data_IF_208537125388
#
_entry.id   IF_208537125388
#
_cell.length_a   1.000
_cell.length_b   1.000
_cell.length_c   1.000
_cell.angle_alpha   90.00
_cell.angle_beta   90.00
_cell.angle_gamma   90.00
#
_symmetry.space_group_name_H-M   'P 1'
#
loop_
_entity.id
_entity.type
_entity.pdbx_description
1 polymer ?
#
# COMPACT_ATOMS: atom_id res chain seq x y z
N UNK A 1 31.89 -42.92 -15.44
CA UNK A 1 31.52 -41.31 -15.34
C UNK A 1 29.93 -41.62 -15.10
N UNK A 2 29.31 -41.00 -13.92
CA UNK A 2 27.85 -41.23 -13.97
C UNK A 2 27.46 -39.71 -14.40
N UNK A 3 26.37 -39.73 -15.32
CA UNK A 3 25.87 -38.56 -15.53
C UNK A 3 24.56 -38.21 -14.50
N UNK A 4 24.27 -37.78 -13.32
CA UNK A 4 23.16 -37.25 -12.18
C UNK A 4 22.25 -36.72 -13.99
N UNK A 5 21.43 -37.50 -14.32
CA UNK A 5 20.09 -36.77 -14.73
C UNK A 5 18.97 -35.78 -13.48
N UNK A 6 19.61 -34.14 -13.66
CA UNK A 6 18.60 -33.70 -12.32
C UNK A 6 16.87 -33.82 -13.10
N UNK A 7 16.63 -34.47 -12.49
CA UNK A 7 15.22 -34.69 -12.61
C UNK A 7 14.46 -33.11 -12.08
N UNK A 8 14.28 -32.66 -13.62
CA UNK A 8 13.28 -31.49 -13.60
C UNK A 8 11.83 -31.81 -13.57
N UNK A 9 11.85 -31.44 -12.27
CA UNK A 9 10.02 -31.65 -11.92
C UNK A 9 9.38 -30.36 -12.20
N UNK A 10 8.80 -30.68 -13.91
CA UNK A 10 8.11 -29.58 -13.94
C UNK A 10 7.05 -28.61 -12.70
N UNK A 11 7.34 -27.23 -13.17
CA UNK A 11 6.95 -26.45 -12.37
C UNK A 11 4.99 -26.60 -11.86
N UNK A 12 4.47 -26.84 -10.93
CA UNK A 12 3.06 -27.16 -10.89
C UNK A 12 1.85 -26.00 -11.53
N UNK A 13 2.52 -24.83 -12.18
CA UNK A 13 2.11 -23.76 -12.95
C UNK A 13 2.06 -23.93 -14.19
N UNK A 14 2.89 -24.91 -14.47
CA UNK A 14 2.86 -25.52 -16.33
C UNK A 14 2.14 -25.86 -16.61
N UNK A 15 0.91 -26.94 -15.31
CA UNK A 15 -0.08 -27.29 -15.68
C UNK A 15 -1.35 -26.81 -16.12
N UNK A 16 -1.65 -25.31 -15.00
CA UNK A 16 -2.57 -24.81 -15.60
C UNK A 16 -2.59 -23.90 -16.12
N UNK A 17 -3.63 -23.81 -17.15
CA UNK A 17 -3.83 -23.65 -18.45
C UNK A 17 -4.35 -21.96 -18.01
N UNK A 18 -3.59 -21.66 -19.28
CA UNK A 18 -3.49 -19.96 -19.27
C UNK A 18 -4.73 -19.11 -19.00
N UNK A 19 -5.97 -19.75 -19.12
CA UNK A 19 -7.25 -19.02 -18.72
C UNK A 19 -7.83 -18.99 -17.28
N UNK A 20 -7.09 -20.35 -17.00
CA UNK A 20 -7.45 -20.43 -15.39
C UNK A 20 -6.56 -19.54 -14.36
N UNK A 21 -5.08 -19.27 -14.80
CA UNK A 21 -4.27 -18.72 -14.39
C UNK A 21 -4.93 -17.21 -14.33
N UNK A 22 -4.65 -16.85 -15.77
CA UNK A 22 -5.91 -15.24 -16.13
C UNK A 22 -6.96 -15.47 -14.74
N UNK A 23 -8.18 -16.05 -14.65
CA UNK A 23 -9.04 -15.91 -14.14
C UNK A 23 -8.93 -15.65 -12.46
N UNK A 24 -7.37 -16.53 -11.89
CA UNK A 24 -7.19 -16.83 -10.42
C UNK A 24 -6.71 -14.95 -10.57
N UNK A 25 -5.48 -14.69 -11.43
CA UNK A 25 -5.27 -13.33 -11.05
C UNK A 25 -6.09 -12.31 -11.17
N UNK A 26 -7.47 -12.12 -11.60
CA UNK A 26 -8.43 -11.59 -11.70
C UNK A 26 -9.22 -11.40 -10.41
N UNK A 27 -9.15 -12.22 -9.69
CA UNK A 27 -9.38 -12.12 -8.23
C UNK A 27 -8.74 -11.83 -7.46
N UNK A 28 -7.32 -11.72 -7.68
CA UNK A 28 -6.20 -11.25 -6.76
C UNK A 28 -6.07 -9.96 -6.76
N UNK A 29 -6.27 -9.11 -5.32
CA UNK A 29 -5.71 -7.56 -5.44
C UNK A 29 -4.45 -7.70 -6.12
N UNK A 30 -4.08 -5.72 -6.68
CA UNK A 30 -2.69 -5.93 -7.29
C UNK A 30 -1.61 -5.64 -6.60
N UNK A 31 -1.66 -5.64 -4.98
CA UNK A 31 -0.61 -6.51 -3.70
C UNK A 31 -0.01 -7.72 -4.36
N UNK A 32 -1.01 -8.49 -3.98
CA UNK A 32 -0.53 -9.43 -4.46
C UNK A 32 -0.13 -10.05 -5.88
N UNK A 33 -0.59 -9.60 -6.81
CA UNK A 33 0.01 -10.32 -8.11
C UNK A 33 1.43 -9.75 -8.06
N UNK A 34 1.61 -7.94 -7.52
CA UNK A 34 2.76 -7.51 -7.38
C UNK A 34 3.85 -8.51 -6.41
N UNK A 35 3.43 -9.30 -5.34
CA UNK A 35 3.75 -10.43 -4.68
C UNK A 35 4.07 -11.49 -5.64
N UNK A 36 3.34 -12.00 -6.43
CA UNK A 36 3.44 -13.24 -7.16
C UNK A 36 4.23 -12.84 -9.15
N UNK A 37 4.66 -11.76 -9.57
CA UNK A 37 5.44 -11.81 -9.76
C UNK A 37 6.88 -11.58 -9.54
N UNK A 38 7.13 -11.74 -8.36
CA UNK A 38 8.78 -11.30 -7.57
C UNK A 38 9.15 -13.40 -7.06
N UNK A 39 8.21 -13.89 -7.03
CA UNK A 39 8.32 -15.13 -7.03
C UNK A 39 8.98 -16.24 -8.23
N UNK A 40 8.58 -15.84 -8.93
CA UNK A 40 9.09 -16.50 -10.27
C UNK A 40 8.82 -15.41 -11.79
N UNK A 41 10.33 -15.89 -12.62
CA UNK A 41 10.13 -15.72 -13.74
C UNK A 41 9.11 -15.78 -14.70
N UNK A 42 8.83 -17.28 -14.08
CA UNK A 42 7.26 -17.84 -15.40
C UNK A 42 5.40 -16.71 -14.82
N UNK A 43 5.58 -16.87 -13.35
CA UNK A 43 4.71 -15.95 -12.58
C UNK A 43 4.68 -14.39 -13.30
N UNK A 44 5.51 -14.04 -13.36
CA UNK A 44 6.01 -12.37 -13.95
C UNK A 44 5.47 -12.46 -15.38
N UNK A 45 6.08 -13.06 -16.13
CA UNK A 45 5.05 -13.45 -17.21
C UNK A 45 3.77 -13.14 -17.70
N UNK A 46 3.16 -13.90 -16.97
CA UNK A 46 1.65 -14.19 -16.98
C UNK A 46 0.87 -13.57 -16.53
N UNK A 47 1.51 -12.84 -15.27
CA UNK A 47 0.31 -12.24 -14.31
C UNK A 47 0.26 -10.61 -14.51
N UNK A 48 -0.24 -10.27 -15.27
CA UNK A 48 -0.63 -9.14 -15.54
C UNK A 48 -0.82 -8.15 -14.70
N UNK A 49 -0.67 -6.68 -14.40
CA UNK A 49 -0.91 -5.45 -13.71
C UNK A 49 -2.31 -4.88 -14.01
N UNK A 50 -3.41 -4.36 -13.01
CA UNK A 50 -4.46 -3.77 -13.91
C UNK A 50 -4.17 -2.37 -12.68
N UNK A 51 -3.42 -1.62 -14.22
CA UNK A 51 -3.17 0.01 -13.79
C UNK A 51 -4.08 0.88 -14.68
N UNK A 52 -5.04 0.96 -13.56
CA UNK A 52 -6.11 2.03 -13.52
C UNK A 52 -5.65 3.63 -13.73
N UNK A 53 -4.91 3.73 -12.32
CA UNK A 53 -4.38 5.21 -12.25
C UNK A 53 -3.16 4.87 -11.84
N UNK A 54 -2.29 6.73 -12.63
CA UNK A 54 -1.37 6.45 -12.11
C UNK A 54 -0.90 7.55 -11.51
N UNK A 55 0.30 7.73 -10.38
CA UNK A 55 0.42 8.91 -9.83
C UNK A 55 1.81 9.38 -10.43
N UNK A 56 1.71 10.87 -10.73
CA UNK A 56 3.13 11.78 -10.70
C UNK A 56 3.37 12.64 -10.07
N UNK A 57 4.65 12.72 -9.73
CA UNK A 57 5.07 13.85 -8.94
C UNK A 57 6.24 14.89 -9.26
N UNK A 58 6.94 15.74 -9.22
CA UNK A 58 7.79 16.25 -9.69
C UNK A 58 9.64 15.54 -9.58
N UNK A 59 9.27 14.32 -8.98
CA UNK A 59 10.64 13.30 -9.39
C UNK A 59 11.04 12.74 -10.67
N UNK A 60 12.24 13.27 -10.80
CA UNK A 60 12.54 12.71 -11.98
C UNK A 60 12.17 11.16 -12.54
N UNK A 61 12.25 10.26 -11.53
CA UNK A 61 11.82 8.91 -11.40
C UNK A 61 10.60 8.43 -11.82
N UNK A 62 9.43 9.30 -11.25
CA UNK A 62 8.26 9.31 -11.58
C UNK A 62 7.38 9.44 -12.87
N UNK A 63 8.59 10.50 -13.28
CA UNK A 63 8.56 10.95 -14.73
C UNK A 63 8.41 9.75 -15.60
N UNK A 64 9.80 9.05 -15.37
CA UNK A 64 10.55 8.20 -16.30
C UNK A 64 9.35 6.86 -16.25
N UNK A 65 8.88 6.52 -15.10
CA UNK A 65 7.61 5.76 -15.07
C UNK A 65 6.89 5.52 -15.23
N UNK A 66 6.30 7.23 -15.41
CA UNK A 66 5.05 7.21 -16.16
C UNK A 66 5.31 7.49 -17.58
N UNK A 67 6.19 7.89 -18.44
CA UNK A 67 6.90 7.82 -19.15
C UNK A 67 6.76 6.03 -20.22
N UNK A 68 7.34 5.31 -19.87
CA UNK A 68 7.71 4.02 -19.44
C UNK A 68 6.47 3.44 -19.79
N UNK A 69 5.27 3.61 -19.11
CA UNK A 69 3.84 3.11 -19.00
C UNK A 69 3.17 3.67 -20.13
N UNK A 70 3.16 5.00 -20.83
CA UNK A 70 2.81 5.70 -21.64
C UNK A 70 3.45 5.05 -23.05
N UNK A 71 5.01 4.52 -23.02
CA UNK A 71 5.58 3.72 -24.13
C UNK A 71 4.81 2.38 -24.11
N UNK A 72 4.34 1.65 -23.39
CA UNK A 72 4.11 0.21 -23.07
C UNK A 72 2.72 -0.04 -24.16
N UNK A 73 3.07 -0.98 -24.48
CA UNK A 73 2.06 -1.24 -25.77
C UNK A 73 0.51 -1.87 -25.28
N UNK A 74 0.57 -2.51 -24.12
CA UNK A 74 -0.39 -2.88 -23.19
C UNK A 74 -1.17 -1.95 -22.22
N UNK A 75 -0.31 -1.45 -21.00
CA UNK A 75 -0.54 -0.66 -20.54
C UNK A 75 -0.82 1.02 -20.69
N UNK A 76 -0.65 1.50 -21.57
CA UNK A 76 -0.97 2.37 -21.80
C UNK A 76 -2.36 2.74 -22.37
N UNK A 77 -3.31 1.93 -22.07
CA UNK A 77 -4.66 1.23 -23.01
C UNK A 77 -5.47 1.30 -21.83
N UNK A 78 -4.93 0.80 -20.50
CA UNK A 78 -5.73 0.40 -19.54
C UNK A 78 -5.40 1.88 -18.35
N UNK A 79 -5.15 2.43 -18.54
CA UNK A 79 -5.15 4.03 -17.64
C UNK A 79 -6.30 5.21 -17.87
N UNK A 80 -6.95 5.24 -16.89
CA UNK A 80 -8.17 5.77 -17.15
C UNK A 80 -7.94 7.12 -16.24
N UNK A 81 -6.85 7.35 -15.40
CA UNK A 81 -6.43 8.11 -14.71
C UNK A 81 -4.83 8.61 -14.58
N UNK A 82 -4.37 9.66 -14.54
CA UNK A 82 -3.68 10.27 -14.24
C UNK A 82 -3.10 11.46 -13.11
N UNK A 83 -3.40 11.03 -11.28
CA UNK A 83 -3.01 12.07 -10.87
C UNK A 83 -1.71 12.88 -10.43
N UNK A 84 -2.18 14.17 -10.41
CA UNK A 84 -0.18 14.65 -9.42
C UNK A 84 -0.30 14.50 -8.20
N UNK A 85 0.48 14.00 -7.87
CA UNK A 85 0.86 13.70 -6.54
C UNK A 85 1.93 14.97 -5.76
N UNK A 86 1.45 15.82 -5.51
CA UNK A 86 2.12 16.62 -4.68
C UNK A 86 2.99 16.30 -3.23
N UNK A 87 2.53 15.28 -2.66
CA UNK A 87 3.20 14.59 -1.07
C UNK A 87 4.63 15.24 -0.72
N UNK A 88 4.77 16.14 -0.21
CA UNK A 88 5.83 16.28 0.26
C UNK A 88 6.23 15.46 1.52
N UNK A 89 7.69 15.22 1.03
CA UNK A 89 8.42 14.17 2.66
C UNK A 89 8.37 14.82 3.36
N UNK A 90 8.13 15.23 4.50
CA UNK A 90 8.68 15.66 5.45
C UNK A 90 10.05 15.38 5.41
N UNK A 91 10.66 16.87 6.22
CA UNK A 91 12.22 16.65 6.17
C UNK A 91 12.86 15.74 7.36
N UNK A 92 13.72 15.22 7.72
CA UNK A 92 13.78 14.41 8.43
C UNK A 92 14.22 14.62 10.18
N UNK A 93 13.84 15.83 10.13
CA UNK A 93 13.99 17.01 11.54
C UNK A 93 12.74 17.34 11.77
N UNK A 94 11.71 17.13 11.20
CA UNK A 94 10.21 17.83 11.59
C UNK A 94 9.81 17.03 12.68
N UNK A 95 9.83 15.49 12.64
CA UNK A 95 9.84 14.53 14.08
C UNK A 95 10.33 15.27 15.08
N UNK A 96 11.46 15.44 15.69
CA UNK A 96 12.14 15.82 16.55
C UNK A 96 11.70 17.11 16.93
N UNK A 97 10.64 18.20 16.53
CA UNK A 97 10.23 19.17 17.08
C UNK A 97 8.76 18.76 18.04
N UNK A 98 8.25 18.29 17.16
CA UNK A 98 6.80 17.33 18.02
C UNK A 98 7.05 16.24 19.23
N UNK A 99 8.30 15.96 19.52
CA UNK A 99 8.39 14.73 20.60
C UNK A 99 9.72 15.69 21.46
N UNK A 100 9.64 17.18 21.43
CA UNK A 100 10.23 17.86 22.60
C UNK A 100 9.81 18.03 23.85
N UNK A 101 8.59 17.86 23.91
CA UNK A 101 7.58 18.07 25.30
C UNK A 101 6.86 16.75 26.05
N UNK A 102 7.59 15.75 26.46
CA UNK A 102 7.19 14.53 27.14
C UNK A 102 8.43 14.30 28.18
N UNK A 103 8.12 14.00 29.55
CA UNK A 103 9.50 13.29 29.79
C UNK A 103 10.13 14.60 31.23
N UNK A 104 9.35 15.28 31.83
CA UNK A 104 9.81 15.57 33.27
C UNK A 104 9.23 14.80 33.84
N UNK A 105 10.08 13.64 34.76
CA UNK A 105 9.87 12.87 35.51
C UNK A 105 9.56 13.60 36.87
N UNK A 106 8.88 14.21 37.37
CA UNK A 106 8.25 14.61 38.58
C UNK A 106 8.48 13.58 39.80
N UNK A 107 10.01 13.43 39.90
CA UNK A 107 10.28 12.96 41.53
C UNK A 107 10.49 13.98 42.17
N UNK A 108 9.05 14.65 43.09
CA UNK A 108 9.42 15.16 44.51
C UNK A 108 7.90 14.97 45.26
N UNK A 109 7.84 14.36 46.05
CA UNK A 109 7.06 14.43 47.27
C UNK A 109 5.56 13.77 46.77
N UNK A 110 5.54 12.53 47.98
CA UNK A 110 4.49 12.03 49.00
C UNK A 110 3.12 13.61 49.13
N UNK A 111 2.53 12.70 49.24
CA UNK A 111 1.10 12.76 50.22
C UNK A 111 -0.25 13.82 49.77
N UNK A 112 -1.66 12.95 49.98
CA UNK A 112 -2.96 13.63 50.50
C UNK A 112 -3.81 12.85 49.66
N UNK A 113 -4.64 12.42 51.05
CA UNK A 113 -5.91 11.85 50.49
C UNK A 113 -7.30 12.65 49.87
N UNK A 114 -7.77 11.81 49.41
CA UNK A 114 -9.72 11.92 49.43
C UNK A 114 -9.57 12.54 48.10
N UNK A 115 -11.31 12.74 47.52
CA UNK A 115 -12.90 11.85 47.82
C UNK A 115 -13.64 11.51 46.53
N UNK A 116 -14.30 10.38 46.33
CA UNK A 116 -15.15 10.44 45.65
C UNK A 116 -15.73 11.43 44.56
N UNK A 117 -15.92 10.74 43.18
CA UNK A 117 -17.11 10.79 42.53
C UNK A 117 -17.81 10.30 41.18
N UNK A 118 -18.64 9.04 41.29
CA UNK A 118 -18.53 8.49 40.39
C UNK A 118 -19.90 9.41 39.81
N UNK A 119 -19.41 9.61 37.97
CA UNK A 119 -20.18 9.93 36.72
C UNK A 119 -19.41 9.91 35.81
N UNK A 120 -21.04 9.21 34.90
CA UNK A 120 -20.44 9.52 33.13
C UNK A 120 -19.95 8.80 32.05
N UNK A 121 -19.72 7.51 32.80
CA UNK A 121 -19.38 6.52 31.16
C UNK A 121 -20.58 7.27 30.72
N UNK A 122 -20.45 7.30 29.25
CA UNK A 122 -21.86 6.82 28.15
C UNK A 122 -21.76 8.56 27.30
N UNK A 123 -21.70 8.49 25.70
CA UNK A 123 -21.98 9.09 24.84
C UNK A 123 -21.35 10.28 24.18
N UNK A 124 -20.47 9.97 23.61
CA UNK A 124 -19.68 10.80 22.40
C UNK A 124 -19.46 9.81 21.34
N UNK A 125 -20.29 8.60 21.29
CA UNK A 125 -20.08 8.35 19.68
C UNK A 125 -21.64 8.82 18.56
N UNK A 126 -21.43 9.28 17.64
CA UNK A 126 -22.45 9.78 16.85
C UNK A 126 -22.74 11.24 17.21
N UNK A 127 -22.52 12.35 16.23
CA UNK A 127 -23.31 13.66 15.96
C UNK A 127 -22.07 14.90 15.59
N UNK A 128 -22.15 15.45 14.98
CA UNK A 128 -22.78 15.59 13.21
C UNK A 128 -21.95 15.23 11.81
N UNK A 129 -22.50 14.56 11.03
CA UNK A 129 -22.28 15.05 9.67
C UNK A 129 -23.66 15.70 9.77
N UNK A 130 -23.15 17.22 9.31
CA UNK A 130 -24.29 17.92 8.84
C UNK A 130 -23.60 19.21 7.89
N UNK A 131 -23.70 18.78 6.64
CA UNK A 131 -24.47 19.83 5.87
C UNK A 131 -24.12 19.48 4.09
N UNK A 132 -24.58 18.87 4.00
CA UNK A 132 -25.12 18.82 2.18
C UNK A 132 -26.35 19.15 1.85
N UNK A 133 -26.58 20.32 0.79
CA UNK A 133 -28.12 20.84 0.69
C UNK A 133 -28.24 22.50 0.69
N UNK A 134 -27.75 23.33 -0.33
CA UNK A 134 -28.56 24.43 -0.75
C UNK A 134 -28.85 24.09 -2.16
N UNK A 135 -30.07 24.04 -2.70
CA UNK A 135 -30.58 24.43 -4.37
C UNK A 135 -30.49 25.59 -4.20
#
# INVERSE_FOLDING_TARGET
MAQTSSGITPDPFHYLASELFSAICDLLPNSDIKNLRLTSHLLNANSQLRISRVFVSANPRNLDVARAIADHETFRWGIEEIIWDDATLKPIGSFRRENEYRWYDEDEEEGGYGEEDEDAIERQEILKCTRCSTA
#
